data_IF_863700244884
#
_entry.id   IF_863700244884
#
_cell.length_a   1.000
_cell.length_b   1.000
_cell.length_c   1.000
_cell.angle_alpha   90.00
_cell.angle_beta   90.00
_cell.angle_gamma   90.00
#
_symmetry.space_group_name_H-M   'P 1'
#
loop_
_entity.id
_entity.type
_entity.pdbx_description
1 polymer ?
#
# COMPACT_ATOMS: atom_id res chain seq x y z
N UNK A 1 -22.91 -2.70 -16.10
CA UNK A 1 -22.00 -2.24 -16.83
C UNK A 1 -21.94 -0.77 -16.17
N UNK A 2 -20.47 -0.20 -16.33
CA UNK A 2 -20.65 1.05 -15.98
C UNK A 2 -19.01 1.30 -16.74
N UNK A 3 -18.78 1.87 -17.56
CA UNK A 3 -17.69 2.32 -18.08
C UNK A 3 -16.48 3.01 -17.89
N UNK A 4 -15.43 2.71 -17.31
CA UNK A 4 -14.02 2.77 -17.41
C UNK A 4 -13.26 3.09 -18.45
N UNK A 5 -13.72 4.10 -18.99
CA UNK A 5 -12.72 4.48 -20.39
C UNK A 5 -11.85 4.76 -19.75
N UNK A 6 -10.86 4.05 -19.29
CA UNK A 6 -9.26 4.08 -19.42
C UNK A 6 -8.74 4.60 -20.69
N UNK A 7 -8.59 5.91 -20.23
CA UNK A 7 -8.22 6.88 -21.45
C UNK A 7 -6.70 5.98 -22.76
N UNK A 8 -7.22 5.32 -23.75
CA UNK A 8 -6.61 5.04 -24.44
C UNK A 8 -5.79 5.66 -25.63
N UNK A 9 -4.84 5.96 -24.94
CA UNK A 9 -3.92 6.60 -26.33
C UNK A 9 -3.08 5.49 -27.40
N UNK A 10 -3.57 5.59 -28.67
CA UNK A 10 -3.14 5.07 -29.40
C UNK A 10 -1.75 5.24 -30.22
N UNK A 11 -0.54 4.67 -30.47
CA UNK A 11 0.48 5.22 -30.72
C UNK A 11 0.52 5.55 -31.78
N UNK A 12 1.08 6.92 -32.49
CA UNK A 12 1.18 7.34 -33.97
C UNK A 12 2.46 7.47 -34.46
N UNK A 13 2.97 7.75 -35.57
CA UNK A 13 4.21 8.19 -36.00
C UNK A 13 5.06 8.77 -35.29
N UNK A 14 4.29 9.81 -34.79
CA UNK A 14 5.71 11.11 -33.87
C UNK A 14 6.15 10.25 -32.17
N UNK A 15 5.00 9.75 -31.97
CA UNK A 15 4.76 8.80 -30.93
C UNK A 15 4.72 7.31 -30.71
N UNK A 16 5.50 6.53 -31.68
CA UNK A 16 6.14 5.22 -31.92
C UNK A 16 5.92 4.18 -30.25
N UNK A 17 5.90 3.06 -30.65
CA UNK A 17 5.14 2.57 -29.51
C UNK A 17 6.82 1.66 -28.94
N UNK A 18 6.96 2.40 -27.59
CA UNK A 18 8.22 2.36 -27.18
C UNK A 18 9.01 0.76 -26.94
N UNK A 19 8.08 -0.50 -26.86
CA UNK A 19 8.61 -2.10 -27.23
C UNK A 19 8.73 -2.19 -28.23
N UNK A 20 8.26 -1.85 -29.74
CA UNK A 20 8.23 -2.33 -30.45
C UNK A 20 8.99 -1.10 -31.70
N UNK A 21 8.79 -0.18 -31.57
CA UNK A 21 9.30 1.18 -32.32
C UNK A 21 7.87 1.02 -33.95
N UNK A 22 6.88 0.45 -33.36
CA UNK A 22 5.98 0.67 -34.35
C UNK A 22 4.65 1.72 -34.39
N UNK A 23 4.17 2.60 -35.31
CA UNK A 23 3.66 3.70 -35.21
C UNK A 23 1.84 3.35 -34.82
N UNK A 24 1.50 1.94 -34.86
CA UNK A 24 0.29 1.74 -35.38
C UNK A 24 0.04 0.28 -34.24
N UNK A 25 -1.38 0.48 -33.88
CA UNK A 25 -1.96 -0.87 -33.30
C UNK A 25 -1.68 -1.23 -31.58
N UNK A 26 -0.67 -0.60 -31.08
CA UNK A 26 0.00 -0.61 -29.83
C UNK A 26 -0.69 0.46 -29.18
N UNK A 27 -0.91 0.85 -27.94
CA UNK A 27 -1.51 1.95 -27.21
C UNK A 27 -0.44 1.73 -25.73
N UNK A 28 -0.91 2.62 -25.24
CA UNK A 28 -0.65 3.77 -23.72
C UNK A 28 -2.00 3.71 -23.30
N UNK A 29 -2.16 3.46 -21.82
CA UNK A 29 -2.93 4.20 -20.64
C UNK A 29 -2.29 4.63 -19.29
N UNK A 30 -2.45 5.30 -18.75
CA UNK A 30 -2.30 5.94 -17.49
C UNK A 30 -0.72 5.97 -17.04
N UNK A 31 -0.74 4.53 -16.71
CA UNK A 31 0.43 3.69 -15.90
C UNK A 31 1.37 2.85 -17.05
N UNK A 32 0.66 2.55 -17.33
CA UNK A 32 1.06 1.46 -18.71
C UNK A 32 0.98 1.43 -19.91
N UNK A 33 1.71 0.31 -20.89
CA UNK A 33 1.47 0.07 -22.08
C UNK A 33 1.17 -1.32 -22.71
N UNK A 34 1.11 -1.56 -23.92
CA UNK A 34 0.60 -2.41 -24.74
C UNK A 34 0.79 -2.46 -26.06
N UNK A 35 1.91 -3.82 -25.88
CA UNK A 35 2.59 -3.77 -27.22
C UNK A 35 1.76 -5.41 -28.05
N UNK A 36 0.91 -4.33 -28.92
CA UNK A 36 0.04 -6.03 -29.73
C UNK A 36 1.16 -6.90 -30.50
N UNK A 37 2.63 -6.70 -30.73
CA UNK A 37 2.89 -7.15 -31.70
C UNK A 37 4.05 -8.53 -30.54
N UNK A 38 3.69 -8.51 -29.19
CA UNK A 38 4.52 -9.35 -28.66
C UNK A 38 5.87 -9.09 -28.44
N UNK A 39 6.13 -7.94 -28.58
CA UNK A 39 7.87 -7.61 -27.93
C UNK A 39 8.06 -7.65 -26.85
N UNK A 40 9.44 -7.76 -26.48
CA UNK A 40 9.73 -7.74 -24.99
C UNK A 40 9.66 -6.22 -24.70
N UNK A 41 9.25 -6.33 -23.23
CA UNK A 41 9.56 -5.01 -22.53
C UNK A 41 10.64 -4.09 -22.50
N UNK A 42 10.50 -2.70 -23.09
CA UNK A 42 11.70 -1.90 -23.29
C UNK A 42 12.36 -1.72 -22.07
N UNK A 43 14.23 -1.47 -22.08
CA UNK A 43 14.61 -1.03 -20.97
C UNK A 43 14.56 0.04 -20.30
N UNK A 44 14.02 -0.53 -18.90
CA UNK A 44 13.13 -0.21 -17.90
C UNK A 44 11.67 -0.04 -17.63
N UNK A 45 11.29 -1.25 -18.60
CA UNK A 45 10.15 -1.56 -18.26
C UNK A 45 10.12 -3.18 -18.10
N UNK A 46 8.83 -3.71 -17.37
CA UNK A 46 8.61 -5.37 -17.22
C UNK A 46 7.29 -5.93 -17.29
N UNK A 47 7.22 -6.82 -18.12
CA UNK A 47 5.82 -7.82 -18.42
C UNK A 47 5.56 -7.73 -17.32
N UNK A 48 3.63 -6.96 -17.06
CA UNK A 48 3.20 -7.41 -15.90
C UNK A 48 1.91 -9.05 -15.96
N UNK A 49 1.56 -9.64 -14.91
CA UNK A 49 0.71 -10.04 -15.04
C UNK A 49 -0.88 -10.07 -15.55
N UNK A 50 -1.11 -8.74 -15.97
CA UNK A 50 -2.29 -8.58 -16.17
C UNK A 50 -2.27 -8.24 -17.92
N UNK A 51 -3.42 -8.65 -18.23
CA UNK A 51 -3.35 -8.59 -20.18
C UNK A 51 -5.11 -7.86 -20.89
N UNK A 52 -4.74 -7.59 -21.75
CA UNK A 52 -6.22 -6.85 -22.25
C UNK A 52 -6.94 -8.08 -22.65
N UNK A 53 -8.08 -8.03 -23.22
CA UNK A 53 -9.16 -8.55 -23.51
C UNK A 53 -8.54 -9.35 -24.92
N UNK A 54 -7.98 -9.03 -25.66
CA UNK A 54 -7.18 -9.78 -26.53
C UNK A 54 -5.94 -10.70 -25.95
N UNK A 55 -5.76 -10.90 -24.63
CA UNK A 55 -4.53 -11.32 -24.14
C UNK A 55 -3.01 -10.65 -24.34
N UNK A 56 -3.16 -9.24 -24.50
CA UNK A 56 -1.71 -8.80 -25.18
C UNK A 56 -1.38 -8.23 -23.38
N UNK A 57 -0.25 -8.80 -23.12
CA UNK A 57 0.34 -8.07 -21.92
C UNK A 57 0.05 -6.58 -21.72
N UNK A 58 0.17 -6.14 -20.15
CA UNK A 58 0.30 -5.02 -19.91
C UNK A 58 2.02 -4.70 -19.41
N UNK A 59 2.68 -3.91 -19.97
CA UNK A 59 3.91 -3.32 -19.16
C UNK A 59 4.06 -2.17 -18.53
N UNK A 60 4.80 -2.00 -17.96
CA UNK A 60 4.88 -0.74 -16.49
C UNK A 60 6.13 -0.19 -16.41
N UNK A 61 6.72 0.59 -16.53
CA UNK A 61 8.01 1.35 -16.01
C UNK A 61 8.24 0.62 -14.23
N UNK A 62 9.36 0.46 -14.80
CA UNK A 62 10.45 -0.39 -13.06
C UNK A 62 10.32 1.33 -12.43
N UNK A 63 9.30 0.82 -11.33
CA UNK A 63 9.61 1.75 -10.28
C UNK A 63 10.45 1.47 -9.06
N UNK A 64 11.77 2.09 -8.92
CA UNK A 64 12.56 2.10 -7.99
C UNK A 64 11.74 3.04 -6.56
N UNK A 65 11.28 2.46 -5.58
CA UNK A 65 11.04 3.10 -4.18
C UNK A 65 11.95 3.62 -3.30
N UNK A 66 12.16 4.35 -3.31
CA UNK A 66 13.22 5.50 -2.05
C UNK A 66 13.30 4.76 -1.03
N UNK A 67 14.78 4.32 -0.83
CA UNK A 67 14.91 3.38 0.27
C UNK A 67 15.06 3.96 1.46
N UNK A 68 14.24 3.53 2.88
CA UNK A 68 13.71 4.18 3.85
C UNK A 68 15.06 3.82 4.53
N UNK A 69 15.96 5.08 5.34
CA UNK A 69 16.49 4.49 6.32
C UNK A 69 15.99 3.41 6.94
N UNK A 70 17.19 3.13 7.87
CA UNK A 70 17.47 1.95 8.75
C UNK A 70 16.54 2.65 10.09
N UNK A 71 15.54 2.20 10.91
CA UNK A 71 14.37 2.85 11.36
C UNK A 71 13.58 1.47 12.31
N UNK A 72 13.44 1.49 13.59
CA UNK A 72 12.12 1.08 14.49
C UNK A 72 10.98 2.03 14.59
N UNK A 73 9.74 1.61 14.71
CA UNK A 73 8.70 1.93 14.95
C UNK A 73 7.73 0.88 15.82
N UNK A 74 7.22 1.57 16.84
CA UNK A 74 6.09 0.73 17.59
C UNK A 74 4.81 1.25 17.91
N UNK A 75 3.84 0.47 17.48
CA UNK A 75 2.65 0.55 17.78
C UNK A 75 1.57 0.24 18.63
N UNK A 76 1.30 0.76 19.85
CA UNK A 76 0.51 0.12 20.72
C UNK A 76 -0.93 0.26 21.15
N UNK A 77 -1.26 -0.69 20.94
CA UNK A 77 -2.89 -1.27 21.26
C UNK A 77 -3.56 -1.62 22.72
N UNK A 78 -3.75 -0.56 23.00
CA UNK A 78 -4.82 -0.77 24.43
C UNK A 78 -6.06 -1.69 24.37
N UNK A 79 -6.31 -2.43 25.68
CA UNK A 79 -7.31 -2.98 25.60
C UNK A 79 -8.47 -1.66 25.99
N UNK A 80 -9.81 -1.98 25.66
CA UNK A 80 -10.74 -0.73 26.09
C UNK A 80 -11.45 -0.32 27.71
N UNK A 81 -10.16 -0.71 28.42
CA UNK A 81 -9.76 -0.34 29.73
C UNK A 81 -8.37 0.36 29.79
N UNK A 82 -7.54 0.55 28.61
CA UNK A 82 -6.72 1.51 28.63
C UNK A 82 -5.44 0.55 29.54
N UNK A 83 -5.10 -0.90 29.41
CA UNK A 83 -4.44 -1.51 29.84
C UNK A 83 -3.60 -2.29 28.47
N UNK A 84 -2.29 -2.59 28.23
CA UNK A 84 -1.42 -2.86 27.28
C UNK A 84 -2.05 -3.93 26.87
N UNK A 85 -2.27 -4.57 26.06
CA UNK A 85 -2.69 -5.96 25.11
C UNK A 85 -2.05 -5.98 23.92
N UNK A 86 -1.57 -5.56 22.46
CA UNK A 86 -1.20 -6.02 22.04
C UNK A 86 0.14 -4.66 20.95
N UNK A 87 1.18 -5.26 20.55
CA UNK A 87 2.20 -4.02 19.86
C UNK A 87 2.18 -4.74 19.02
N UNK A 88 2.34 -4.06 17.77
CA UNK A 88 2.66 -4.16 16.20
C UNK A 88 4.21 -2.98 15.90
N UNK A 89 5.57 -3.85 15.82
CA UNK A 89 6.82 -3.33 15.84
C UNK A 89 7.07 -3.20 14.13
N UNK A 90 7.06 -2.51 13.53
CA UNK A 90 7.44 -2.25 12.19
C UNK A 90 9.11 -1.67 12.35
N UNK A 91 10.29 -2.88 11.38
CA UNK A 91 11.25 -2.54 11.54
C UNK A 91 11.48 -2.50 10.19
N UNK A 92 12.33 -1.22 9.67
CA UNK A 92 13.05 -0.76 8.34
C UNK A 92 14.45 -1.23 8.57
N UNK A 93 15.45 -1.97 7.65
CA UNK A 93 16.35 -2.35 7.47
C UNK A 93 17.86 -1.58 6.72
N UNK A 94 17.15 -0.37 6.07
CA UNK A 94 17.66 0.01 5.23
C UNK A 94 18.25 0.26 4.42
N UNK A 95 17.71 -1.21 3.16
CA UNK A 95 18.22 -1.35 2.19
C UNK A 95 17.22 -1.61 1.78
N UNK A 96 15.44 -1.18 1.90
CA UNK A 96 14.41 -1.47 1.73
C UNK A 96 13.39 -2.62 1.73
N UNK A 97 13.88 -3.59 2.78
CA UNK A 97 13.30 -4.15 3.01
C UNK A 97 12.32 -3.71 4.55
N UNK A 98 11.29 -3.71 4.55
CA UNK A 98 11.03 -4.01 5.90
C UNK A 98 10.04 -5.10 6.92
N UNK A 99 9.87 -5.55 8.14
CA UNK A 99 9.43 -6.62 8.85
C UNK A 99 8.88 -5.84 9.74
N UNK A 100 7.35 -6.61 9.81
CA UNK A 100 6.64 -6.41 11.10
C UNK A 100 6.51 -7.43 11.65
N UNK A 101 6.17 -7.70 13.31
CA UNK A 101 6.31 -8.46 14.29
C UNK A 101 5.17 -7.58 15.00
N UNK A 102 4.24 -8.26 15.64
CA UNK A 102 3.12 -8.57 16.73
C UNK A 102 3.42 -9.05 17.95
N UNK A 103 3.13 -8.77 18.57
CA UNK A 103 3.53 -9.05 20.32
C UNK A 103 2.28 -8.83 20.95
N UNK A 104 1.92 -9.93 22.29
CA UNK A 104 1.04 -9.84 22.70
C UNK A 104 1.57 -9.20 24.44
N UNK A 105 0.79 -8.68 25.34
CA UNK A 105 1.08 -8.01 26.85
C UNK A 105 0.93 -9.19 27.34
N UNK A 106 1.77 -10.00 28.16
CA UNK A 106 1.20 -11.51 29.30
C UNK A 106 2.51 -10.95 30.43
N UNK A 107 2.11 -11.38 31.90
CA UNK A 107 3.26 -11.24 33.04
C UNK A 107 4.18 -10.47 32.76
N UNK A 108 3.54 -8.88 32.59
CA UNK A 108 4.53 -7.40 32.53
C UNK A 108 5.42 -7.57 31.19
N UNK A 109 5.27 -8.01 30.02
CA UNK A 109 6.56 -8.46 29.36
C UNK A 109 5.55 -8.50 27.77
N UNK A 110 6.12 -7.97 26.63
CA UNK A 110 5.63 -8.71 25.31
C UNK A 110 6.20 -9.92 25.22
N UNK A 111 5.33 -10.84 24.61
CA UNK A 111 5.54 -11.68 24.26
C UNK A 111 5.23 -12.17 22.17
N UNK A 112 6.25 -12.74 21.68
CA UNK A 112 5.53 -12.76 20.15
C UNK A 112 4.52 -13.34 19.56
N UNK A 113 4.09 -12.84 18.82
CA UNK A 113 2.69 -13.54 18.10
C UNK A 113 1.47 -13.69 18.79
N UNK A 114 -0.04 -13.53 18.49
CA UNK A 114 -1.20 -12.90 18.94
C UNK A 114 -1.49 -14.75 18.73
N UNK A 115 -2.64 -14.39 20.05
CA UNK A 115 -3.34 -16.07 20.34
C UNK A 115 -5.16 -15.76 19.40
N UNK A 116 -5.22 -16.80 19.39
CA UNK A 116 -6.82 -16.43 18.58
C UNK A 116 -7.78 -16.05 20.08
N UNK A 117 -7.40 -16.32 21.07
CA UNK A 117 -8.37 -15.48 22.35
C UNK A 117 -8.04 -13.82 22.35
N UNK A 118 -6.91 -13.48 21.95
CA UNK A 118 -6.59 -11.90 22.32
C UNK A 118 -7.14 -11.13 20.85
N UNK A 119 -7.23 -11.52 19.52
CA UNK A 119 -7.42 -11.39 18.35
C UNK A 119 -8.90 -10.19 18.25
N UNK A 120 -9.78 -10.71 19.00
CA UNK A 120 -11.08 -10.23 18.74
C UNK A 120 -11.38 -9.34 19.76
N UNK A 121 -10.30 -8.87 20.64
CA UNK A 121 -10.03 -8.36 21.83
C UNK A 121 -9.23 -7.09 21.32
N UNK A 122 -8.89 -7.10 20.46
CA UNK A 122 -7.78 -5.63 19.42
C UNK A 122 -8.83 -4.46 19.50
N UNK A 123 -9.04 -3.47 19.87
CA UNK A 123 -9.54 -2.70 19.45
C UNK A 123 -8.87 -1.60 18.34
N UNK A 124 -9.55 -1.36 17.70
CA UNK A 124 -9.10 0.29 16.41
C UNK A 124 -8.01 0.96 16.56
N UNK A 125 -6.90 1.11 16.38
CA UNK A 125 -5.39 1.76 16.85
C UNK A 125 -6.42 3.17 17.16
N UNK A 126 -5.29 3.41 18.09
CA UNK A 126 -5.83 4.96 18.92
C UNK A 126 -7.05 5.20 19.63
N UNK A 127 -7.80 3.71 19.79
CA UNK A 127 -9.58 3.75 20.34
C UNK A 127 -9.58 4.97 20.95
N UNK A 128 -8.90 4.98 22.53
CA UNK A 128 -9.61 5.75 23.36
C UNK A 128 -9.43 7.50 22.46
N UNK A 129 -8.49 8.13 21.96
CA UNK A 129 -8.81 9.47 20.91
C UNK A 129 -9.53 9.22 19.87
N UNK A 130 -9.51 8.23 19.70
CA UNK A 130 -11.02 8.18 18.39
C UNK A 130 -12.49 8.17 19.34
N UNK A 131 -12.61 7.96 20.42
CA UNK A 131 -13.55 7.78 21.05
C UNK A 131 -13.41 9.37 21.24
N UNK A 132 -12.65 9.98 21.79
CA UNK A 132 -12.74 11.32 21.96
C UNK A 132 -12.82 11.96 21.23
N UNK A 133 -12.50 11.63 19.65
CA UNK A 133 -12.92 12.66 18.57
C UNK A 133 -14.40 12.59 18.17
N UNK A 134 -14.35 11.47 18.55
CA UNK A 134 -16.14 10.87 17.68
C UNK A 134 -17.23 11.88 19.07
N UNK A 135 -16.97 11.89 20.57
CA UNK A 135 -17.48 13.06 20.85
C UNK A 135 -17.33 14.41 20.54
N UNK A 136 -16.52 14.55 20.52
CA UNK A 136 -15.77 16.29 19.83
C UNK A 136 -16.94 16.89 18.48
N UNK A 137 -17.61 15.23 17.68
CA UNK A 137 -17.96 15.51 16.76
C UNK A 137 -16.90 15.74 15.10
N UNK A 138 -15.80 15.41 15.50
CA UNK A 138 -15.21 15.09 14.32
C UNK A 138 -15.08 14.15 13.79
N UNK A 139 -14.65 15.06 12.44
CA UNK A 139 -14.78 13.61 11.02
C UNK A 139 -13.71 12.51 11.42
N UNK A 140 -13.74 10.86 11.02
CA UNK A 140 -13.07 10.33 11.31
C UNK A 140 -12.66 9.45 9.98
N UNK A 141 -11.12 9.24 9.48
CA UNK A 141 -10.92 8.84 8.71
C UNK A 141 -10.54 7.51 9.61
N UNK A 142 -11.09 6.36 8.26
CA UNK A 142 -10.01 4.93 8.21
C UNK A 142 -9.13 4.70 7.08
N UNK A 143 -7.69 4.40 7.58
CA UNK A 143 -7.16 4.49 6.65
C UNK A 143 -6.17 2.91 6.98
N UNK A 144 -5.79 2.01 5.79
CA UNK A 144 -4.85 1.22 5.96
C UNK A 144 -4.05 0.61 6.81
N UNK A 145 -2.99 1.92 7.47
CA UNK A 145 -1.92 2.13 8.60
C UNK A 145 -1.84 2.58 9.55
N UNK A 146 -0.98 2.52 10.48
CA UNK A 146 -0.89 2.85 12.16
C UNK A 146 -0.04 4.10 11.57
N UNK A 147 1.39 4.18 11.07
CA UNK A 147 1.89 5.25 10.64
C UNK A 147 1.33 6.25 9.66
N UNK A 148 0.16 5.76 8.39
CA UNK A 148 -0.64 6.86 8.52
C UNK A 148 -1.80 7.62 9.22
N UNK A 149 -2.24 6.86 10.00
CA UNK A 149 -3.48 7.34 10.87
C UNK A 149 -2.17 8.25 12.13
N UNK A 150 -1.30 7.64 12.49
CA UNK A 150 -0.03 9.00 13.20
C UNK A 150 0.00 10.44 12.26
N UNK A 151 -0.09 10.21 11.11
CA UNK A 151 0.07 11.40 10.45
C UNK A 151 -0.90 12.12 10.10
N UNK A 152 -1.91 11.78 9.98
CA UNK A 152 -3.68 12.56 10.09
C UNK A 152 -3.73 12.85 11.30
N UNK A 153 -3.53 12.48 12.59
CA UNK A 153 -3.28 12.87 13.89
C UNK A 153 -2.67 14.02 14.63
N UNK A 154 -1.11 13.41 13.81
CA UNK A 154 -0.72 14.66 14.16
C UNK A 154 -0.96 16.15 12.97
N UNK A 155 -1.71 16.16 11.78
CA UNK A 155 -2.33 17.40 11.57
C UNK A 155 -3.63 17.89 11.71
N UNK A 156 -4.12 17.32 13.39
CA UNK A 156 -5.38 17.67 14.17
C UNK A 156 -6.38 16.63 13.34
N UNK A 157 -6.41 15.54 12.15
CA UNK A 157 -7.38 15.11 11.53
C UNK A 157 -7.61 13.74 12.51
N UNK A 158 -8.64 12.91 12.58
CA UNK A 158 -9.14 11.90 13.32
C UNK A 158 -9.19 10.35 12.63
#
# INVERSE_FOLDING_TARGET
>A
MNNTAKNRIEVTKNEPCIHCEKPDHCYRLTNVTCCKRGADPATGWFKTSKTDKEGNYYYAPIQTKPIRPKSKKEYFYKDRSGRNLVKVTRIDDGTGTKKFYQSRWENNGWVTGLTDGIKPRIPIYRYAEVKQAIAEGKTIFFVEGEGIADQLWALGLA
#
